data_IF_732224932428
#
_entry.id   IF_732224932428
#
_cell.length_a   1.000
_cell.length_b   1.000
_cell.length_c   1.000
_cell.angle_alpha   90.00
_cell.angle_beta   90.00
_cell.angle_gamma   90.00
#
_symmetry.space_group_name_H-M   'P 1'
#
loop_
_entity.id
_entity.type
_entity.pdbx_description
1 polymer ?
#
# COMPACT_ATOMS: atom_id res chain seq x y z
N UNK A 1 3.86 -2.52 19.13
CA UNK A 1 2.28 -3.31 19.26
C UNK A 1 1.63 -2.50 17.97
N UNK A 2 0.91 -2.06 17.27
CA UNK A 2 0.80 -1.69 16.07
C UNK A 2 1.16 -2.24 14.37
N UNK A 3 2.80 -1.84 14.81
CA UNK A 3 3.49 -2.44 13.68
C UNK A 3 3.36 -3.55 13.04
N UNK A 4 3.20 -4.69 13.94
CA UNK A 4 3.06 -6.00 13.88
C UNK A 4 2.03 -6.49 13.11
N UNK A 5 0.69 -5.42 13.74
CA UNK A 5 -0.96 -5.86 13.33
C UNK A 5 -0.85 -5.72 12.23
N UNK A 6 -0.17 -4.47 11.74
CA UNK A 6 -0.22 -3.84 10.40
C UNK A 6 0.25 -4.87 9.33
N UNK A 7 1.78 -5.09 9.50
CA UNK A 7 2.29 -6.45 9.20
C UNK A 7 1.78 -7.28 8.71
N UNK A 8 1.15 -8.05 10.14
CA UNK A 8 0.34 -9.40 9.53
C UNK A 8 -0.87 -9.05 8.87
N UNK A 9 -1.62 -7.70 8.69
CA UNK A 9 -2.67 -7.77 7.61
C UNK A 9 -1.88 -7.26 6.14
N UNK A 10 -1.06 -7.09 6.17
CA UNK A 10 -0.30 -6.93 4.88
C UNK A 10 0.04 -8.07 4.18
N UNK A 11 0.69 -9.18 4.89
CA UNK A 11 0.73 -10.51 4.21
C UNK A 11 -0.21 -11.18 3.91
N UNK A 12 -1.14 -11.22 4.62
CA UNK A 12 -2.01 -11.83 4.34
C UNK A 12 -2.95 -11.20 3.00
N UNK A 13 -3.23 -9.43 2.89
CA UNK A 13 -3.82 -9.11 1.45
C UNK A 13 -2.60 -9.03 0.59
N UNK A 14 -1.40 -9.33 0.48
CA UNK A 14 -0.41 -9.80 -0.51
C UNK A 14 -1.09 -11.13 -0.98
N UNK A 15 -0.89 -11.63 -0.10
CA UNK A 15 -1.67 -13.36 -0.85
C UNK A 15 -3.18 -13.21 -1.51
N UNK A 16 -4.14 -12.35 -1.26
CA UNK A 16 -5.14 -12.15 -2.32
C UNK A 16 -5.30 -11.48 -3.30
N UNK A 17 -4.75 -10.37 -3.65
CA UNK A 17 -3.86 -9.80 -4.83
C UNK A 17 -2.89 -9.86 -6.16
N UNK A 18 -2.17 -10.27 -5.26
CA UNK A 18 -0.67 -11.03 -5.82
C UNK A 18 -0.86 -12.22 -5.71
N UNK A 19 -0.24 -13.26 -6.74
CA UNK A 19 0.22 -14.47 -7.25
C UNK A 19 1.56 -14.66 -6.03
N UNK A 20 1.20 -14.84 -5.16
CA UNK A 20 2.71 -14.82 -4.02
C UNK A 20 2.63 -15.56 -2.97
N UNK A 21 2.86 -16.73 -2.00
CA UNK A 21 2.63 -17.43 -1.07
C UNK A 21 3.09 -18.47 -1.36
N UNK A 22 2.51 -19.94 -0.44
CA UNK A 22 3.56 -21.19 -0.12
C UNK A 22 2.96 -22.01 -1.25
N UNK A 23 1.53 -21.20 -2.13
CA UNK A 23 1.35 -22.38 -3.26
C UNK A 23 2.22 -22.19 -4.49
N UNK A 24 3.47 -21.25 -4.69
CA UNK A 24 4.55 -21.33 -5.56
C UNK A 24 5.73 -21.84 -5.68
N UNK A 25 6.60 -21.32 -6.13
CA UNK A 25 8.21 -22.10 -5.94
C UNK A 25 8.94 -20.89 -5.79
N UNK A 26 9.88 -20.80 -4.20
CA UNK A 26 10.61 -19.61 -3.96
C UNK A 26 11.46 -19.21 -5.50
N UNK A 27 11.70 -19.77 -6.70
CA UNK A 27 11.66 -18.81 -7.46
C UNK A 27 11.08 -17.81 -8.34
N UNK A 28 9.76 -18.48 -8.55
CA UNK A 28 8.52 -17.69 -8.61
C UNK A 28 7.85 -16.37 -7.94
N UNK A 29 7.67 -16.68 -6.40
CA UNK A 29 7.82 -15.63 -5.32
C UNK A 29 8.81 -14.47 -5.80
N UNK A 30 10.23 -14.88 -5.59
CA UNK A 30 11.00 -14.04 -5.86
C UNK A 30 11.24 -12.88 -7.04
N UNK A 31 11.05 -13.70 -7.93
CA UNK A 31 10.63 -13.07 -9.55
C UNK A 31 9.40 -11.99 -9.16
N UNK A 32 8.20 -12.56 -8.96
CA UNK A 32 6.87 -11.86 -8.78
C UNK A 32 7.53 -10.55 -7.80
N UNK A 33 8.29 -10.53 -6.55
CA UNK A 33 8.17 -9.40 -5.76
C UNK A 33 9.26 -8.83 -5.93
N UNK A 34 10.32 -9.02 -7.05
CA UNK A 34 10.87 -8.23 -7.36
C UNK A 34 10.09 -7.46 -8.80
N UNK A 35 9.54 -7.92 -9.78
CA UNK A 35 8.69 -7.33 -10.45
C UNK A 35 7.47 -6.08 -9.73
N UNK A 36 7.03 -6.42 -9.07
CA UNK A 36 6.20 -5.56 -8.39
C UNK A 36 6.78 -4.71 -7.50
N UNK A 37 7.95 -4.65 -7.06
CA UNK A 37 8.62 -3.46 -6.14
C UNK A 37 9.25 -2.97 -7.46
N UNK A 38 10.04 -3.37 -8.54
CA UNK A 38 11.19 -2.46 -9.07
C UNK A 38 10.27 -1.44 -10.30
N UNK A 39 8.36 -1.54 -10.78
CA UNK A 39 7.50 -0.97 -10.84
C UNK A 39 6.84 -0.28 -10.46
N UNK A 40 6.56 -0.50 -8.86
CA UNK A 40 5.86 0.13 -8.22
C UNK A 40 4.52 -0.43 -8.34
N UNK A 41 4.40 -1.72 -9.29
CA UNK A 41 3.42 -1.78 -9.64
C UNK A 41 2.10 -2.56 -9.01
N UNK A 42 2.97 -2.90 -7.24
CA UNK A 42 1.70 -2.79 -6.11
C UNK A 42 0.84 -1.91 -6.05
N UNK A 43 0.95 -0.73 -6.53
CA UNK A 43 0.68 0.80 -6.62
C UNK A 43 -0.55 1.33 -7.33
N UNK A 44 -0.35 0.81 -8.40
CA UNK A 44 -1.11 1.05 -9.71
C UNK A 44 -1.97 0.11 -9.71
N UNK A 45 -3.19 0.69 -10.39
CA UNK A 45 -4.43 -0.23 -10.76
C UNK A 45 -4.84 0.27 -12.24
N UNK A 46 -3.75 -0.25 -12.98
CA UNK A 46 -3.91 -0.23 -14.90
C UNK A 46 -3.76 1.58 -15.20
N UNK A 47 -4.64 1.71 -16.14
CA UNK A 47 -4.19 2.69 -17.00
C UNK A 47 -5.90 3.21 -16.75
N UNK A 48 -6.81 4.81 -17.11
CA UNK A 48 -7.54 5.02 -17.46
C UNK A 48 -7.93 5.07 -18.87
N UNK A 49 -8.53 5.46 -19.51
CA UNK A 49 -9.71 5.68 -21.01
C UNK A 49 -8.69 6.14 -21.62
N UNK A 50 -7.94 7.67 -21.26
CA UNK A 50 -6.58 8.58 -21.31
C UNK A 50 -5.37 8.03 -21.43
N UNK A 51 -4.94 6.57 -21.37
CA UNK A 51 -3.66 5.93 -21.02
C UNK A 51 -2.83 6.33 -20.10
N UNK A 52 -3.61 7.03 -18.64
CA UNK A 52 -2.74 7.27 -18.06
C UNK A 52 -2.97 6.42 -16.60
N UNK A 53 -2.04 6.35 -16.14
CA UNK A 53 -1.41 4.84 -15.26
C UNK A 53 -2.34 5.76 -14.10
N UNK A 54 -2.94 4.68 -13.18
CA UNK A 54 -3.79 4.74 -12.33
C UNK A 54 -2.59 4.65 -10.67
N UNK A 55 -1.91 5.64 -10.57
CA UNK A 55 -1.17 5.95 -9.29
C UNK A 55 -1.86 6.07 -7.88
N UNK A 56 -1.33 4.79 -6.95
CA UNK A 56 -1.97 4.61 -5.39
C UNK A 56 -3.44 4.63 -5.48
N UNK A 57 -3.36 3.13 -6.53
CA UNK A 57 -5.01 2.91 -6.89
C UNK A 57 -5.49 1.60 -6.69
N UNK A 58 -4.30 0.54 -6.08
CA UNK A 58 -4.24 -0.29 -6.37
C UNK A 58 -4.88 -1.35 -5.26
N UNK A 59 -5.66 -2.03 -5.51
CA UNK A 59 -6.97 -2.59 -4.58
C UNK A 59 -6.09 -3.30 -3.50
N UNK A 60 -4.86 -4.02 -3.38
CA UNK A 60 -4.32 -4.38 -2.24
C UNK A 60 -3.87 -3.15 -1.34
N UNK A 61 -3.72 -2.57 -1.85
CA UNK A 61 -3.67 -0.59 -0.70
C UNK A 61 -4.65 -0.41 -0.58
N UNK A 62 -5.94 -0.41 -0.83
CA UNK A 62 -7.13 0.05 -0.48
C UNK A 62 -7.39 -0.87 0.70
N UNK A 63 -7.81 -2.10 0.19
CA UNK A 63 -7.56 -3.04 1.43
C UNK A 63 -7.16 -2.69 2.82
N UNK A 64 -5.68 -2.53 2.69
CA UNK A 64 -5.05 -2.76 4.33
C UNK A 64 -5.46 -1.21 4.45
N UNK A 65 -6.05 -0.04 4.12
CA UNK A 65 -5.92 1.33 3.91
C UNK A 65 -7.31 0.60 4.99
N UNK A 66 -8.29 0.19 4.44
CA UNK A 66 -9.50 0.13 5.11
C UNK A 66 -9.35 -0.78 6.24
N UNK A 67 -8.61 -1.83 6.22
CA UNK A 67 -8.86 -2.91 7.17
C UNK A 67 -8.19 -2.24 8.37
N UNK A 68 -6.98 -1.61 8.45
CA UNK A 68 -6.22 -0.97 9.40
C UNK A 68 -6.62 0.22 9.90
N UNK A 69 -7.05 1.51 9.34
CA UNK A 69 -7.54 2.83 9.46
C UNK A 69 -9.14 3.02 9.51
N UNK A 70 -9.97 2.20 9.13
CA UNK A 70 -11.41 2.11 9.50
C UNK A 70 -12.15 1.27 9.46
N UNK A 71 -11.58 -0.01 9.82
CA UNK A 71 -12.46 -0.90 10.80
C UNK A 71 -12.73 -0.31 12.00
N UNK A 72 -14.22 -1.26 12.78
CA UNK A 72 -14.41 -1.22 14.04
C UNK A 72 -13.14 -1.12 14.70
N UNK A 73 -13.15 0.11 15.78
CA UNK A 73 -12.56 0.21 16.53
C UNK A 73 -11.11 0.96 15.96
N UNK A 74 -11.39 1.71 14.71
CA UNK A 74 -10.03 2.38 14.35
C UNK A 74 -9.58 3.92 14.61
N UNK A 75 -8.02 3.78 13.56
CA UNK A 75 -8.00 5.51 14.25
C UNK A 75 -8.94 6.47 13.40
N UNK A 76 -9.86 6.38 12.84
CA UNK A 76 -10.69 6.80 12.01
C UNK A 76 -11.80 7.11 13.00
N UNK A 77 -11.96 6.60 13.84
CA UNK A 77 -13.07 6.92 15.33
C UNK A 77 -12.50 7.42 16.05
N UNK A 78 -11.08 7.66 16.36
CA UNK A 78 -10.75 8.43 17.54
C UNK A 78 -10.21 9.75 16.95
N UNK A 79 -10.11 10.17 15.77
CA UNK A 79 -9.42 11.18 15.50
C UNK A 79 -10.18 11.65 13.71
N UNK A 80 -11.51 11.76 14.10
CA UNK A 80 -12.61 11.71 12.81
C UNK A 80 -11.93 13.18 12.18
N UNK A 81 -11.60 14.29 12.93
CA UNK A 81 -10.74 15.48 12.25
C UNK A 81 -9.53 15.14 11.39
N UNK A 82 -9.25 14.39 11.42
CA UNK A 82 -8.13 13.73 10.25
C UNK A 82 -8.65 12.81 9.32
N UNK A 83 -9.32 12.15 9.22
CA UNK A 83 -10.09 11.09 8.52
C UNK A 83 -11.29 10.71 7.82
N UNK A 84 -12.23 11.60 8.47
CA UNK A 84 -13.60 12.08 7.88
C UNK A 84 -14.07 12.71 6.46
N UNK A 85 -13.20 13.44 5.88
CA UNK A 85 -13.02 13.63 4.36
C UNK A 85 -12.18 13.06 3.45
N UNK A 86 -11.13 12.69 3.91
CA UNK A 86 -10.47 11.63 2.46
C UNK A 86 -9.23 10.72 3.36
N UNK A 87 -8.95 9.82 3.17
CA UNK A 87 -7.89 9.33 3.37
C UNK A 87 -6.60 10.15 3.51
N UNK A 88 -5.84 10.40 4.67
CA UNK A 88 -4.72 11.25 4.32
C UNK A 88 -3.78 10.40 4.43
N UNK A 89 -2.99 11.32 3.00
CA UNK A 89 -1.56 10.97 2.64
C UNK A 89 -0.65 10.46 2.71
N UNK A 90 -0.59 10.90 3.93
CA UNK A 90 0.62 10.08 4.72
C UNK A 90 0.20 8.33 5.18
N UNK A 91 -1.06 8.04 5.55
CA UNK A 91 -1.44 7.08 5.76
C UNK A 91 -1.32 6.33 4.98
N UNK A 92 -1.51 6.50 3.18
CA UNK A 92 -1.54 6.35 2.12
C UNK A 92 -0.01 5.45 1.86
N UNK A 93 0.67 6.28 1.96
CA UNK A 93 2.15 6.43 1.82
C UNK A 93 2.96 5.44 3.06
N UNK A 94 2.19 5.00 4.58
CA UNK A 94 2.88 4.40 5.68
C UNK A 94 2.30 3.02 4.73
N UNK A 95 0.65 2.92 4.79
CA UNK A 95 0.35 1.38 3.95
C UNK A 95 1.18 0.94 2.78
N UNK A 96 1.89 1.50 1.78
CA UNK A 96 2.50 1.46 0.40
C UNK A 96 3.67 1.09 1.13
N UNK A 97 4.58 1.36 1.82
CA UNK A 97 5.47 1.00 2.48
C UNK A 97 5.48 -0.31 3.81
N UNK A 98 4.06 -0.81 4.38
CA UNK A 98 4.32 -1.41 4.60
C UNK A 98 3.91 -2.92 3.61
N UNK A 99 3.02 -2.97 2.91
CA UNK A 99 2.96 -3.46 1.17
C UNK A 99 4.62 -3.64 0.84
N UNK A 100 5.71 -2.61 1.12
CA UNK A 100 6.86 -2.40 -0.01
C UNK A 100 7.68 -3.78 1.28
N UNK A 101 7.21 -3.81 2.54
CA UNK A 101 8.22 -4.33 3.10
C UNK A 101 7.52 -5.81 3.28
N UNK A 102 6.48 -6.00 3.04
CA UNK A 102 5.87 -7.47 3.17
C UNK A 102 6.65 -7.64 1.83
N UNK A 103 6.37 -7.39 0.72
CA UNK A 103 6.90 -7.95 -0.81
C UNK A 103 8.44 -7.81 -0.53
N UNK A 104 9.52 -7.49 0.08
CA UNK A 104 10.74 -7.04 0.16
C UNK A 104 11.29 -8.79 0.74
N UNK A 105 10.39 -9.23 2.11
CA UNK A 105 10.53 -10.56 2.42
C UNK A 105 10.79 -11.87 1.18
N UNK A 106 10.52 -11.21 0.21
CA UNK A 106 10.35 -12.64 -0.51
C UNK A 106 11.49 -12.42 -1.68
N UNK A 107 12.29 -11.07 -1.54
CA UNK A 107 13.53 -10.49 -2.56
C UNK A 107 14.27 -11.39 -3.05
N UNK A 108 14.63 -11.87 -1.73
CA UNK A 108 16.53 -12.49 -1.50
C UNK A 108 16.01 -14.43 -1.84
N UNK A 109 15.07 -15.15 -0.89
CA UNK A 109 15.21 -16.07 -1.09
C UNK A 109 13.41 -17.06 -1.58
N UNK A 110 12.78 -16.08 -2.33
CA UNK A 110 11.51 -16.25 -2.02
C UNK A 110 10.68 -17.21 -1.60
N UNK A 111 11.25 -17.03 -0.07
CA UNK A 111 10.26 -17.21 1.06
C UNK A 111 9.91 -15.97 2.13
N UNK A 112 8.84 -15.88 2.81
CA UNK A 112 8.91 -15.14 4.03
C UNK A 112 9.68 -15.11 4.82
N UNK A 113 10.23 -14.27 5.01
CA UNK A 113 11.34 -13.73 6.34
C UNK A 113 10.96 -13.38 7.11
N UNK A 114 9.53 -13.02 7.55
CA UNK A 114 8.93 -12.30 8.90
C UNK A 114 9.67 -11.65 9.28
N UNK A 115 10.64 -9.98 8.62
CA UNK A 115 11.72 -9.56 8.71
C UNK A 115 10.95 -8.11 9.74
N UNK A 116 11.16 -7.62 10.73
CA UNK A 116 10.72 -6.40 11.71
C UNK A 116 10.59 -5.64 10.85
N UNK A 117 9.15 -4.94 11.23
CA UNK A 117 8.49 -3.39 10.09
C UNK A 117 9.19 -2.54 11.25
N UNK A 118 10.51 -1.82 10.75
CA UNK A 118 11.53 -1.12 11.66
C UNK A 118 11.17 0.18 11.43
N UNK A 119 11.51 1.45 11.62
CA UNK A 119 11.75 2.48 11.08
C UNK A 119 13.25 2.82 10.51
N UNK A 120 14.21 2.07 11.15
CA UNK A 120 15.48 2.32 10.18
C UNK A 120 15.39 1.53 9.31
N UNK A 121 14.68 0.39 9.02
CA UNK A 121 14.78 -0.39 7.47
C UNK A 121 13.94 0.26 6.52
N UNK A 122 12.72 0.63 7.02
CA UNK A 122 11.96 1.38 5.76
C UNK A 122 11.52 2.87 5.94
N UNK A 123 12.11 3.61 6.79
CA UNK A 123 12.41 5.13 6.49
C UNK A 123 12.29 5.54 5.30
N UNK A 124 13.06 5.10 3.93
CA UNK A 124 13.70 5.53 3.28
C UNK A 124 12.93 5.21 1.81
N UNK A 125 12.28 3.83 2.37
CA UNK A 125 11.40 3.57 1.17
C UNK A 125 9.88 4.46 1.76
N UNK A 126 9.71 4.86 3.04
CA UNK A 126 8.51 5.62 3.03
C UNK A 126 8.77 7.18 2.45
N UNK A 127 9.75 7.63 2.78
CA UNK A 127 10.34 9.35 2.39
C UNK A 127 10.13 8.86 0.54
N UNK A 128 10.73 7.86 0.17
CA UNK A 128 10.52 7.70 -1.20
C UNK A 128 9.11 7.73 -1.88
N UNK A 129 7.73 6.82 -0.72
CA UNK A 129 6.77 7.36 -1.07
C UNK A 129 6.12 8.73 -0.95
N UNK A 130 6.69 9.97 -0.09
CA UNK A 130 6.54 11.03 0.22
C UNK A 130 6.14 11.47 -0.92
N UNK A 131 7.76 11.44 -1.69
CA UNK A 131 8.04 12.32 -2.87
C UNK A 131 7.18 12.10 -3.99
N UNK A 132 7.13 10.31 -4.32
CA UNK A 132 6.34 10.52 -5.11
C UNK A 132 4.74 10.97 -5.37
N UNK A 133 4.29 11.19 -4.30
CA UNK A 133 2.87 11.72 -3.63
C UNK A 133 2.92 13.00 -4.08
N UNK A 134 3.90 13.52 -3.49
CA UNK A 134 4.37 15.42 -3.83
C UNK A 134 4.65 15.53 -5.33
N UNK A 135 5.02 14.51 -6.43
CA UNK A 135 5.35 14.71 -7.65
C UNK A 135 4.21 14.41 -8.21
N UNK A 136 2.99 13.88 -7.90
CA UNK A 136 1.71 12.95 -8.26
C UNK A 136 0.58 14.08 -8.17
N UNK A 137 0.85 15.13 -7.11
CA UNK A 137 0.24 16.58 -6.66
C UNK A 137 0.69 17.48 -7.31
N UNK A 138 1.84 17.83 -8.09
CA UNK A 138 2.16 18.44 -9.34
C UNK A 138 1.36 18.84 -10.29
N UNK A 139 1.19 17.65 -10.95
CA UNK A 139 0.31 17.23 -11.66
C UNK A 139 -1.57 17.30 -11.52
N UNK A 140 -1.99 18.42 -11.92
CA UNK A 140 -3.83 18.24 -11.28
C UNK A 140 -4.43 17.39 -11.40
N UNK A 141 -4.45 16.14 -13.06
CA UNK A 141 -4.97 14.82 -12.76
C UNK A 141 -4.23 14.07 -12.30
N UNK A 142 -3.52 13.74 -11.69
CA UNK A 142 -3.12 12.67 -10.57
C UNK A 142 -3.49 13.49 -9.14
N UNK A 143 -2.96 14.22 -9.26
CA UNK A 143 -3.85 14.98 -7.50
C UNK A 143 -5.23 14.86 -7.66
N UNK A 144 -6.06 15.26 -8.34
CA UNK A 144 -7.79 15.36 -8.40
C UNK A 144 -7.94 13.73 -8.57
N UNK A 145 -7.38 12.63 -8.71
CA UNK A 145 -7.46 11.20 -8.89
C UNK A 145 -6.93 10.96 -7.80
N UNK A 146 -5.95 10.95 -6.80
CA UNK A 146 -5.48 10.21 -5.48
C UNK A 146 -6.43 10.80 -4.73
N UNK A 147 -6.71 12.15 -4.96
CA UNK A 147 -8.12 12.78 -3.72
C UNK A 147 -9.58 12.10 -4.20
N UNK A 148 -9.68 11.99 -5.28
CA UNK A 148 -11.50 11.20 -5.11
C UNK A 148 -11.16 9.62 -4.89
N UNK A 149 -9.53 9.02 -4.97
CA UNK A 149 -9.55 7.59 -4.54
C UNK A 149 -9.39 7.69 -2.74
N UNK A 150 -8.76 8.82 -1.66
CA UNK A 150 -9.23 9.12 -0.87
C UNK A 150 -10.52 8.90 0.04
N UNK A 151 -11.18 10.20 -0.44
CA UNK A 151 -12.61 10.26 -0.77
C UNK A 151 -13.15 9.43 -0.61
N UNK A 152 -13.53 8.49 -1.94
CA UNK A 152 -13.88 6.70 -2.17
C UNK A 152 -13.86 5.70 -0.84
N UNK A 153 -12.49 6.15 -0.90
CA UNK A 153 -12.34 5.07 0.24
C UNK A 153 -13.18 4.74 1.57
N UNK A 154 -13.10 6.53 2.10
CA UNK A 154 -13.57 6.67 3.33
C UNK A 154 -15.12 6.64 3.33
N UNK A 155 -15.79 6.37 1.81
CA UNK A 155 -17.42 6.53 2.13
C UNK A 155 -17.25 4.79 2.20
N UNK A 156 -16.55 3.80 1.40
CA UNK A 156 -16.39 2.62 1.01
C UNK A 156 -16.35 1.75 2.46
N UNK A 157 -15.36 2.30 3.39
CA UNK A 157 -14.95 1.70 4.14
C UNK A 157 -15.64 2.38 6.11
N UNK A 158 -16.96 2.79 5.34
CA UNK A 158 -17.98 3.20 6.64
C UNK A 158 -18.96 2.28 6.62
#
# INVERSE_FOLDING_TARGET
>A
MWHSIIQGKAHEILTWFHNIGKHRSDAENQSEAQMLIRGAVFLRDGVDAEGSTNNMAHPALVALITDFFYALSSLSIAFPEVFSCEVPKVAMCLVATTLHAALNEYTQTGTRQDCPFEYVGYSRVFTGFLDMQHQLDLVPKHASKTKALGIAWVTSGR
#
